data_IF_043194342430
#
_entry.id   IF_043194342430
#
_cell.length_a   1.000
_cell.length_b   1.000
_cell.length_c   1.000
_cell.angle_alpha   90.00
_cell.angle_beta   90.00
_cell.angle_gamma   90.00
#
_symmetry.space_group_name_H-M   'P 1'
#
loop_
_entity.id
_entity.type
_entity.pdbx_description
1 polymer ?
#
# COMPACT_ATOMS: atom_id res chain seq x y z
N UNK A 1 -18.64 -9.92 -13.39
CA UNK A 1 -17.41 -9.35 -13.77
C UNK A 1 -16.59 -10.25 -12.84
N UNK A 2 -15.37 -10.71 -13.36
CA UNK A 2 -13.84 -11.81 -12.96
C UNK A 2 -14.58 -10.89 -11.53
N UNK A 3 -14.01 -12.87 -11.01
CA UNK A 3 -13.95 -12.74 -8.95
C UNK A 3 -12.60 -12.21 -8.68
N UNK A 4 -12.84 -11.58 -8.09
CA UNK A 4 -11.37 -10.68 -7.42
C UNK A 4 -10.87 -11.68 -6.67
N UNK A 5 -10.91 -12.76 -6.21
CA UNK A 5 -10.64 -13.76 -5.08
C UNK A 5 -10.59 -15.01 -6.32
N UNK A 6 -9.34 -15.01 -6.91
CA UNK A 6 -9.19 -16.18 -7.85
C UNK A 6 -9.53 -17.70 -7.33
N UNK A 7 -10.06 -18.41 -8.19
CA UNK A 7 -10.17 -20.14 -8.22
C UNK A 7 -8.60 -20.63 -8.06
N UNK A 8 -8.50 -20.59 -9.43
CA UNK A 8 -6.75 -20.97 -9.56
C UNK A 8 -6.35 -20.95 -8.62
N UNK A 9 -5.38 -22.30 -7.75
CA UNK A 9 -5.00 -22.30 -6.33
C UNK A 9 -3.50 -21.28 -6.55
N UNK A 10 -2.88 -21.45 -8.26
CA UNK A 10 -1.97 -20.51 -7.57
C UNK A 10 -1.66 -19.04 -7.97
N UNK A 11 -2.54 -18.49 -8.89
CA UNK A 11 -2.90 -17.35 -8.71
C UNK A 11 -3.64 -16.20 -7.59
N UNK A 12 -4.27 -17.38 -6.47
CA UNK A 12 -5.17 -16.85 -5.44
C UNK A 12 -4.45 -16.58 -4.00
N UNK A 13 -2.70 -17.74 -4.52
CA UNK A 13 -1.92 -17.35 -3.08
C UNK A 13 -1.07 -16.47 -3.42
N UNK A 14 -0.85 -15.87 -4.93
CA UNK A 14 -0.17 -14.69 -5.07
C UNK A 14 -0.93 -13.25 -5.02
N UNK A 15 -2.31 -13.75 -5.27
CA UNK A 15 -3.40 -12.63 -4.51
C UNK A 15 -3.54 -12.37 -3.50
N UNK A 16 -3.36 -13.65 -2.13
CA UNK A 16 -3.65 -13.48 -1.43
C UNK A 16 -2.54 -12.93 -0.66
N UNK A 17 -1.41 -13.03 -1.21
CA UNK A 17 0.33 -12.72 -0.58
C UNK A 17 0.12 -10.96 -1.21
N UNK A 18 -0.13 -10.66 -1.59
CA UNK A 18 -0.41 -9.16 -1.66
C UNK A 18 -1.07 -8.41 -1.05
N UNK A 19 -2.32 -9.04 -0.94
CA UNK A 19 -3.09 -8.80 -0.24
C UNK A 19 -2.76 -8.49 1.81
N UNK A 20 -2.00 -9.59 2.04
CA UNK A 20 -1.44 -9.63 3.31
C UNK A 20 -0.07 -8.03 3.30
N UNK A 21 0.61 -8.40 1.98
CA UNK A 21 1.30 -7.51 2.29
C UNK A 21 1.00 -6.15 2.57
N UNK A 22 -0.20 -5.67 1.66
CA UNK A 22 -0.95 -4.22 1.59
C UNK A 22 -1.91 -4.26 2.74
N UNK A 23 -2.16 -5.23 3.28
CA UNK A 23 -2.81 -4.89 4.83
C UNK A 23 -1.70 -4.25 5.74
N UNK A 24 -0.58 -5.25 5.51
CA UNK A 24 0.79 -4.96 6.54
C UNK A 24 1.18 -3.67 6.49
N UNK A 25 1.07 -2.98 4.98
CA UNK A 25 1.67 -1.72 4.56
C UNK A 25 0.39 -0.68 5.56
N UNK A 26 -0.86 -0.88 5.50
CA UNK A 26 -1.95 0.09 5.55
C UNK A 26 -1.89 0.24 7.12
N UNK A 27 -1.84 -1.06 8.04
CA UNK A 27 -1.29 -1.12 9.60
C UNK A 27 -0.07 -0.27 9.77
N UNK A 28 0.78 -0.54 9.57
CA UNK A 28 1.87 0.66 9.41
C UNK A 28 1.79 1.66 9.46
N UNK A 29 1.43 2.16 8.47
CA UNK A 29 0.91 3.15 8.36
C UNK A 29 0.08 4.34 9.19
N UNK A 30 -1.24 3.44 9.42
CA UNK A 30 -2.08 4.07 10.65
C UNK A 30 -1.48 4.12 11.92
N UNK A 31 -0.71 3.08 12.34
CA UNK A 31 0.00 3.31 13.54
C UNK A 31 1.39 4.78 12.91
N UNK A 32 1.95 4.61 12.33
CA UNK A 32 2.79 5.77 12.05
C UNK A 32 1.82 6.81 12.54
N UNK A 33 0.40 7.39 11.80
CA UNK A 33 0.23 8.64 11.34
C UNK A 33 -0.13 8.78 12.78
N UNK A 34 -0.82 8.01 13.62
CA UNK A 34 -1.29 7.96 14.96
C UNK A 34 -0.19 8.28 15.73
N UNK A 35 0.80 8.13 16.11
CA UNK A 35 2.20 8.22 16.73
C UNK A 35 2.84 9.54 16.57
N UNK A 36 2.76 10.22 15.28
CA UNK A 36 3.11 11.31 14.56
C UNK A 36 2.47 12.93 14.67
N UNK A 37 0.86 12.59 14.25
CA UNK A 37 0.08 13.26 14.34
C UNK A 37 -1.47 13.41 14.94
N UNK A 38 -1.09 12.62 15.67
CA UNK A 38 -2.55 12.34 17.01
C UNK A 38 -2.16 12.12 18.48
N UNK A 39 -1.00 11.48 18.63
CA UNK A 39 -1.04 11.41 20.03
C UNK A 39 -0.44 12.68 20.79
N UNK A 40 -0.32 13.67 21.73
CA UNK A 40 0.39 14.41 22.17
C UNK A 40 2.09 14.54 22.01
N UNK A 41 2.27 15.46 21.99
CA UNK A 41 4.36 15.47 21.89
C UNK A 41 4.66 14.98 22.93
N UNK A 42 4.34 15.37 23.95
CA UNK A 42 5.33 14.12 25.31
C UNK A 42 5.00 12.92 25.93
N UNK A 43 4.05 12.02 24.67
CA UNK A 43 3.99 10.75 24.59
C UNK A 43 4.25 10.17 23.88
N UNK A 44 4.86 10.87 22.70
CA UNK A 44 5.63 10.36 21.51
C UNK A 44 6.57 9.30 22.03
N UNK A 45 6.63 8.22 21.27
CA UNK A 45 7.75 7.33 21.06
C UNK A 45 8.43 7.28 19.51
N UNK A 46 9.51 8.06 18.91
CA UNK A 46 10.28 8.68 18.30
C UNK A 46 10.48 6.93 17.37
N UNK A 47 10.67 6.23 18.17
CA UNK A 47 12.09 4.67 17.85
C UNK A 47 10.29 4.00 17.34
N UNK A 48 9.49 4.19 17.83
CA UNK A 48 7.92 2.96 17.43
C UNK A 48 7.35 3.61 15.98
N UNK A 49 7.51 4.93 16.14
CA UNK A 49 7.24 5.54 14.86
C UNK A 49 8.15 5.32 13.41
N UNK A 50 9.67 5.45 13.50
CA UNK A 50 10.39 4.93 12.70
C UNK A 50 10.42 3.56 12.30
N UNK A 51 10.27 2.61 13.49
CA UNK A 51 9.93 1.06 13.12
C UNK A 51 8.73 1.11 12.24
N UNK A 52 7.33 1.85 12.37
CA UNK A 52 6.22 1.11 11.39
C UNK A 52 6.94 2.02 10.05
N UNK A 53 7.45 2.90 10.35
CA UNK A 53 7.31 3.57 8.84
C UNK A 53 8.64 2.34 8.12
N UNK A 54 9.86 2.13 8.74
CA UNK A 54 11.00 1.08 8.25
C UNK A 54 10.26 -0.26 7.47
N UNK A 55 8.68 -0.82 8.54
CA UNK A 55 7.83 -1.71 7.97
C UNK A 55 7.52 -0.94 6.39
N UNK A 56 6.90 -0.33 6.67
CA UNK A 56 6.83 0.50 4.94
C UNK A 56 7.45 0.18 4.02
N UNK A 57 8.38 0.75 4.34
CA UNK A 57 9.88 0.81 2.99
C UNK A 57 10.20 -0.73 2.88
N UNK A 58 10.49 -1.35 4.04
CA UNK A 58 10.63 -2.98 3.63
C UNK A 58 9.62 -3.63 2.77
N UNK A 59 8.63 -3.21 3.06
CA UNK A 59 7.33 -4.15 1.72
C UNK A 59 7.25 -2.87 0.56
N UNK A 60 7.29 -2.04 0.76
CA UNK A 60 7.88 -1.13 -0.76
C UNK A 60 8.78 -2.01 -1.79
N UNK A 61 10.48 -1.74 -1.04
CA UNK A 61 10.94 -2.70 -1.68
C UNK A 61 11.49 -3.49 -1.93
N UNK A 62 10.43 -4.86 -1.08
CA UNK A 62 10.06 -6.01 -1.30
C UNK A 62 8.78 -5.95 -2.88
N UNK A 63 8.16 -5.38 -2.36
CA UNK A 63 7.17 -5.19 -3.66
C UNK A 63 7.53 -4.82 -4.79
N UNK A 64 8.25 -3.88 -5.52
CA UNK A 64 9.38 -3.56 -6.11
C UNK A 64 9.83 -4.76 -7.09
N UNK A 65 10.63 -5.55 -5.82
CA UNK A 65 11.07 -6.89 -6.26
C UNK A 65 10.65 -7.69 -7.16
N UNK A 66 9.16 -7.77 -6.76
CA UNK A 66 8.36 -8.72 -7.01
C UNK A 66 6.93 -7.82 -7.87
N UNK A 67 7.78 -6.86 -8.85
CA UNK A 67 6.65 -6.50 -9.53
C UNK A 67 5.73 -7.34 -11.03
N UNK A 68 6.03 -8.40 -10.99
CA UNK A 68 5.62 -9.29 -11.66
C UNK A 68 4.35 -9.21 -11.31
N UNK A 69 4.42 -9.81 -10.33
CA UNK A 69 2.88 -9.99 -9.35
C UNK A 69 1.67 -8.77 -9.40
N UNK A 70 2.19 -7.45 -10.04
CA UNK A 70 1.11 -6.59 -10.23
C UNK A 70 0.76 -6.72 -12.04
N UNK A 71 1.02 -7.36 -12.30
CA UNK A 71 0.73 -7.73 -13.77
C UNK A 71 -0.88 -8.69 -13.68
N UNK A 72 -1.60 -8.67 -15.01
CA UNK A 72 -2.40 -9.68 -15.80
C UNK A 72 -3.61 -9.36 -15.06
N UNK A 73 -4.57 -9.77 -14.41
CA UNK A 73 -6.04 -9.83 -14.03
C UNK A 73 -6.10 -9.79 -12.79
N UNK A 74 -6.99 -8.24 -12.98
CA UNK A 74 -7.57 -7.58 -11.63
C UNK A 74 -7.79 -8.50 -10.50
N UNK A 75 -7.35 -8.75 -9.11
CA UNK A 75 -7.38 -9.85 -8.29
C UNK A 75 -7.07 -8.54 -6.74
N UNK A 76 -7.66 -9.25 -5.26
CA UNK A 76 -7.61 -8.70 -4.39
C UNK A 76 -6.35 -7.85 -4.23
N UNK A 77 -5.06 -8.75 -4.31
CA UNK A 77 -3.71 -8.11 -3.57
C UNK A 77 -3.46 -6.78 -4.74
N UNK A 78 -4.03 -6.60 -5.92
CA UNK A 78 -4.01 -5.46 -6.74
C UNK A 78 -4.66 -4.24 -6.08
N UNK A 79 -6.29 -4.50 -5.71
CA UNK A 79 -7.06 -4.22 -5.38
C UNK A 79 -6.13 -3.08 -4.36
N UNK A 80 -6.05 -3.93 -3.12
CA UNK A 80 -5.21 -3.92 -1.37
C UNK A 80 -3.97 -2.83 -1.91
N UNK A 81 -3.03 -3.62 -2.83
CA UNK A 81 -2.13 -2.70 -2.88
C UNK A 81 -2.37 -1.29 -3.63
N UNK A 82 -3.26 -1.15 -4.53
CA UNK A 82 -3.69 0.46 -4.79
C UNK A 82 -4.13 1.12 -3.58
N UNK A 83 -4.84 0.52 -2.69
CA UNK A 83 -5.34 1.11 -1.79
C UNK A 83 -4.44 1.53 -0.48
N UNK A 84 -3.13 0.85 -0.46
CA UNK A 84 -2.56 0.66 0.28
C UNK A 84 -1.38 2.05 0.24
N UNK A 85 -0.98 2.26 -1.31
CA UNK A 85 -0.07 3.60 -1.94
C UNK A 85 -0.85 4.24 -2.17
N UNK A 86 -2.08 4.39 -2.02
CA UNK A 86 -3.22 5.60 -1.96
C UNK A 86 -3.06 6.42 -0.47
N UNK A 87 -2.95 5.46 0.40
CA UNK A 87 -3.14 5.77 1.53
C UNK A 87 -2.06 6.65 2.24
N UNK A 88 -0.76 6.33 1.41
CA UNK A 88 0.77 6.50 1.96
C UNK A 88 0.59 7.89 1.41
N UNK A 89 0.06 8.38 0.39
CA UNK A 89 -0.24 9.76 -0.36
C UNK A 89 -0.90 10.69 0.17
N UNK A 90 -2.05 10.15 0.83
CA UNK A 90 -2.87 10.78 1.84
C UNK A 90 -2.44 11.14 2.99
N UNK A 91 -1.91 10.29 3.80
CA UNK A 91 -1.86 10.46 4.80
C UNK A 91 -0.36 10.60 5.60
N UNK A 92 1.09 10.35 4.48
CA UNK A 92 2.37 10.00 4.39
C UNK A 92 3.06 10.60 3.66
N UNK A 93 2.71 11.59 3.29
CA UNK A 93 3.27 12.22 2.41
C UNK A 93 4.41 12.20 1.84
N UNK A 94 5.26 12.41 3.57
CA UNK A 94 6.40 12.88 4.08
C UNK A 94 7.58 11.66 3.96
N UNK A 95 6.95 10.39 3.45
CA UNK A 95 7.44 9.45 3.04
C UNK A 95 8.42 9.41 1.84
N UNK A 96 7.48 9.99 0.94
CA UNK A 96 7.84 10.40 -0.68
C UNK A 96 8.43 9.14 -1.06
N UNK A 97 7.35 8.01 -0.82
CA UNK A 97 7.65 6.88 -1.74
C UNK A 97 7.91 6.32 -3.14
N UNK A 98 7.12 7.75 -3.85
CA UNK A 98 7.24 7.38 -5.48
C UNK A 98 9.20 7.55 -6.17
N UNK A 99 9.71 8.46 -4.91
CA UNK A 99 10.86 9.07 -5.45
C UNK A 99 11.69 7.52 -5.68
N UNK A 100 11.45 7.06 -4.54
CA UNK A 100 12.27 5.19 -4.21
C UNK A 100 12.22 4.48 -4.84
N UNK A 101 10.64 4.74 -5.65
CA UNK A 101 9.94 2.97 -6.23
C UNK A 101 9.19 3.46 -7.74
N UNK A 102 10.41 4.27 -8.50
CA UNK A 102 9.50 4.72 -9.67
C UNK A 102 8.73 4.10 -10.69
N UNK A 103 9.34 2.46 -10.40
CA UNK A 103 8.39 1.59 -11.31
C UNK A 103 6.74 1.27 -10.67
N UNK A 104 6.52 1.68 -9.48
CA UNK A 104 5.40 0.91 -8.29
C UNK A 104 4.99 2.34 -8.51
N UNK A 105 5.28 3.24 -8.77
CA UNK A 105 4.98 4.88 -8.84
C UNK A 105 3.96 4.64 -10.37
N UNK A 106 4.75 3.86 -11.55
CA UNK A 106 4.35 4.03 -12.98
C UNK A 106 3.01 3.06 -13.07
N UNK A 107 2.86 2.19 -12.31
CA UNK A 107 1.92 1.02 -11.82
C UNK A 107 0.83 1.73 -11.56
N UNK A 108 0.93 2.46 -9.94
CA UNK A 108 0.01 3.18 -9.47
C UNK A 108 -0.73 4.33 -10.29
N UNK A 109 0.03 5.24 -11.13
CA UNK A 109 -0.58 6.02 -11.83
C UNK A 109 -1.43 5.45 -12.99
N UNK A 110 -0.92 4.56 -13.49
CA UNK A 110 -2.05 3.82 -14.35
C UNK A 110 -3.47 2.54 -13.51
N UNK A 111 -3.23 2.01 -12.55
CA UNK A 111 -4.00 1.48 -11.38
C UNK A 111 -5.05 2.51 -11.02
N UNK A 112 -4.66 4.22 -10.70
CA UNK A 112 -5.56 5.13 -9.88
C UNK A 112 -6.31 5.67 -11.19
N UNK A 113 -6.17 5.50 -12.44
CA UNK A 113 -6.62 5.92 -13.18
C UNK A 113 -8.34 5.37 -13.46
N UNK A 114 -8.65 4.24 -12.84
CA UNK A 114 -9.94 3.02 -12.59
C UNK A 114 -10.55 4.27 -12.93
N UNK A 115 -11.87 3.81 -12.59
CA UNK A 115 -13.51 4.32 -12.29
C UNK A 115 -13.46 4.32 -10.68
N UNK A 116 -13.64 2.94 -10.22
CA UNK A 116 -13.53 3.20 -9.08
C UNK A 116 -12.51 3.47 -8.32
N UNK A 117 -10.99 3.92 -8.67
CA UNK A 117 -10.59 3.65 -7.78
C UNK A 117 -10.40 5.40 -7.97
N UNK A 118 -10.96 6.41 -8.53
CA UNK A 118 -11.51 7.68 -8.89
C UNK A 118 -12.32 8.30 -7.83
N UNK A 119 -13.93 7.12 -7.83
CA UNK A 119 -14.85 7.51 -7.47
C UNK A 119 -14.32 7.19 -5.99
N UNK A 120 -13.36 6.87 -5.62
CA UNK A 120 -13.20 6.73 -4.09
C UNK A 120 -11.95 6.96 -3.57
N UNK A 121 -11.77 8.46 -3.97
CA UNK A 121 -10.60 9.29 -3.84
C UNK A 121 -11.05 9.94 -2.15
N UNK A 122 -10.14 9.61 -1.27
CA UNK A 122 -10.34 10.11 0.10
C UNK A 122 -10.62 11.20 0.14
N UNK A 123 -11.31 11.95 0.80
CA UNK A 123 -11.49 13.28 1.20
C UNK A 123 -11.31 13.63 2.88
N UNK A 124 -10.46 14.84 3.12
CA UNK A 124 -10.36 14.98 4.98
C UNK A 124 -9.13 15.80 5.05
#
# INVERSE_FOLDING_TARGET
>A
GPRLIPEDPKIRIEALQLEALGDGVLDAAVLAFIETQRRPEEFRWPVWASRQRAAIDRSLDWLSGHRDLLGGQIHIGHLTTGCALGYLDFRLDDLNWRERHPDLCAWYEEFSTRESMRQTIPSG
#
